data_IF_368450678884
#
_entry.id   IF_368450678884
#
_cell.length_a   1.000
_cell.length_b   1.000
_cell.length_c   1.000
_cell.angle_alpha   90.00
_cell.angle_beta   90.00
_cell.angle_gamma   90.00
#
_symmetry.space_group_name_H-M   'P 1'
#
loop_
_entity.id
_entity.type
_entity.pdbx_description
1 polymer ?
#
# COMPACT_ATOMS: atom_id res chain seq x y z
N UNK A 1 -0.47 -27.67 -15.94
CA UNK A 1 0.11 -26.39 -15.14
C UNK A 1 -0.81 -25.32 -14.55
N UNK A 2 -0.79 -25.73 -13.16
CA UNK A 2 -1.57 -24.43 -11.88
C UNK A 2 -0.21 -24.19 -11.20
N UNK A 3 -0.29 -22.72 -11.65
CA UNK A 3 0.38 -21.84 -10.84
C UNK A 3 -0.42 -21.30 -9.56
N UNK A 4 -0.25 -22.12 -8.12
CA UNK A 4 -1.10 -21.91 -7.33
C UNK A 4 -0.44 -20.44 -7.01
N UNK A 5 -0.71 -19.21 -7.02
CA UNK A 5 -0.22 -17.94 -6.51
C UNK A 5 -0.59 -17.87 -4.55
N UNK A 6 0.26 -18.27 -3.54
CA UNK A 6 0.48 -17.51 -2.65
C UNK A 6 0.58 -16.14 -2.27
N UNK A 7 -0.96 -15.62 -2.33
CA UNK A 7 -0.35 -14.40 -1.55
C UNK A 7 -1.00 -13.79 -0.12
N UNK A 8 0.24 -13.98 0.21
CA UNK A 8 0.19 -13.96 1.63
C UNK A 8 -0.08 -12.48 2.11
N UNK A 9 -1.22 -12.35 2.88
CA UNK A 9 -1.95 -11.21 3.89
C UNK A 9 -1.41 -11.89 5.56
N UNK A 10 -0.33 -11.33 5.60
CA UNK A 10 0.13 -11.58 7.04
C UNK A 10 -0.77 -10.63 8.07
N UNK A 11 -2.12 -11.17 8.62
CA UNK A 11 -2.80 -10.97 10.02
C UNK A 11 -2.21 -11.07 10.59
N UNK A 12 -1.17 -9.74 11.58
CA UNK A 12 -0.66 -10.26 13.00
C UNK A 12 -2.14 -9.47 14.08
N UNK A 13 -2.27 -10.00 15.19
CA UNK A 13 -3.24 -9.60 16.05
C UNK A 13 -2.74 -9.60 17.33
N UNK A 14 -2.22 -8.46 17.61
CA UNK A 14 -1.83 -8.12 19.60
C UNK A 14 -2.65 -7.78 20.06
N UNK A 15 -2.86 -8.46 20.93
CA UNK A 15 -3.80 -7.65 22.31
C UNK A 15 -3.46 -7.22 23.28
N UNK A 16 -3.29 -6.64 23.60
CA UNK A 16 -3.36 -5.48 25.00
C UNK A 16 -4.10 -4.66 25.13
N UNK A 17 -4.81 -4.81 26.51
CA UNK A 17 -6.22 -3.76 26.83
C UNK A 17 -6.26 -2.49 26.02
N UNK A 18 -6.97 -2.97 24.65
CA UNK A 18 -7.10 -1.55 23.69
C UNK A 18 -8.61 -1.88 23.31
N UNK A 19 -9.24 -0.25 23.28
CA UNK A 19 -10.47 -0.73 22.53
C UNK A 19 -10.33 -1.47 20.62
N UNK A 20 -11.21 -2.20 20.45
CA UNK A 20 -11.09 -2.71 19.39
C UNK A 20 -10.63 -1.96 18.15
N UNK A 21 -9.17 -2.79 17.35
CA UNK A 21 -9.08 -1.65 16.19
C UNK A 21 -8.33 -3.09 15.40
N UNK A 22 -8.63 -2.55 14.09
CA UNK A 22 -8.94 -3.78 12.93
C UNK A 22 -8.28 -3.04 11.51
N UNK A 23 -7.35 -3.54 11.32
CA UNK A 23 -6.64 -3.03 9.72
C UNK A 23 -7.25 -4.44 8.72
N UNK A 24 -7.86 -5.02 7.78
CA UNK A 24 -8.57 -5.79 6.83
C UNK A 24 -7.95 -5.06 5.51
N UNK A 25 -7.36 -6.38 5.00
CA UNK A 25 -7.04 -6.00 3.30
C UNK A 25 -7.58 -7.12 2.87
N UNK A 26 -8.23 -6.50 1.31
CA UNK A 26 -9.60 -7.49 0.87
C UNK A 26 -9.04 -8.14 0.07
N UNK A 27 -7.27 -8.20 -0.95
CA UNK A 27 -7.35 -8.97 -1.71
C UNK A 27 -5.83 -8.80 -1.94
N UNK A 28 -5.04 -9.39 -2.79
CA UNK A 28 -3.41 -8.97 -3.76
C UNK A 28 -4.17 -8.34 -4.67
N UNK A 29 -3.51 -7.10 -5.24
CA UNK A 29 -3.19 -6.35 -6.64
C UNK A 29 -2.80 -6.82 -7.70
N UNK A 30 -3.54 -6.77 -8.92
CA UNK A 30 -3.60 -7.57 -9.55
C UNK A 30 -1.78 -7.29 -10.22
N UNK A 31 -0.85 -8.36 -11.50
CA UNK A 31 -0.02 -7.77 -11.77
C UNK A 31 0.15 -6.74 -12.91
N UNK A 32 1.11 -5.84 -12.29
CA UNK A 32 1.39 -4.32 -13.08
C UNK A 32 2.92 -4.99 -14.07
N UNK A 33 1.85 -4.21 -15.53
CA UNK A 33 3.19 -4.55 -16.21
C UNK A 33 3.64 -3.32 -17.73
N UNK A 34 4.96 -2.73 -16.80
CA UNK A 34 5.08 -1.56 -17.61
C UNK A 34 5.36 -1.70 -19.42
N UNK A 35 4.65 -1.54 -20.29
CA UNK A 35 4.74 -2.13 -21.33
C UNK A 35 5.22 -1.11 -22.61
N UNK A 36 4.50 0.22 -22.05
CA UNK A 36 4.47 0.86 -23.47
C UNK A 36 4.95 2.37 -22.69
N UNK A 37 6.00 2.81 -24.05
CA UNK A 37 6.58 4.05 -23.71
C UNK A 37 6.09 4.93 -25.00
N UNK A 38 6.12 5.93 -25.09
CA UNK A 38 6.16 7.11 -26.26
C UNK A 38 8.14 6.96 -26.68
N UNK A 39 8.20 7.14 -27.83
CA UNK A 39 9.32 7.78 -28.32
C UNK A 39 10.31 8.44 -27.41
N UNK A 40 11.55 8.46 -27.40
CA UNK A 40 11.82 9.55 -26.80
C UNK A 40 11.19 10.37 -25.16
N UNK A 41 10.46 9.27 -24.72
CA UNK A 41 9.97 9.97 -23.60
C UNK A 41 10.25 8.60 -22.78
N UNK A 42 9.68 8.81 -21.80
CA UNK A 42 10.04 7.32 -20.20
C UNK A 42 8.63 6.35 -20.51
N UNK A 43 8.96 5.27 -20.06
CA UNK A 43 7.87 4.58 -20.24
C UNK A 43 6.39 5.00 -19.37
N UNK A 44 5.56 4.32 -19.59
CA UNK A 44 4.03 5.12 -19.35
C UNK A 44 3.69 4.70 -17.82
N UNK A 45 3.36 5.18 -16.71
CA UNK A 45 2.87 4.95 -15.75
C UNK A 45 1.79 3.68 -15.60
N UNK A 46 1.77 2.97 -14.59
CA UNK A 46 0.57 1.62 -14.66
C UNK A 46 0.15 2.15 -13.35
N UNK A 47 -1.44 2.13 -13.32
CA UNK A 47 -2.24 2.25 -12.03
C UNK A 47 -3.19 1.17 -11.60
N UNK A 48 -3.13 0.59 -10.52
CA UNK A 48 -3.79 -0.68 -10.00
C UNK A 48 -4.89 0.03 -8.64
N UNK A 49 -6.12 -0.62 -8.66
CA UNK A 49 -6.76 0.01 -7.68
C UNK A 49 -7.63 -0.84 -7.21
N UNK A 50 -7.13 -2.29 -7.40
CA UNK A 50 -8.41 -3.57 -7.54
C UNK A 50 -8.25 -3.81 -5.84
N UNK A 51 -7.58 -2.97 -4.54
CA UNK A 51 -7.62 -4.08 -3.55
C UNK A 51 -8.07 -2.47 -2.86
N UNK A 52 -8.37 -3.00 -1.61
CA UNK A 52 -9.36 -2.37 -0.49
C UNK A 52 -8.99 -2.61 0.37
N UNK A 53 -8.40 -1.64 1.50
CA UNK A 53 -8.16 -1.38 3.53
C UNK A 53 -9.93 -1.01 3.81
N UNK A 54 -10.04 -1.75 5.20
CA UNK A 54 -11.34 -1.24 5.87
C UNK A 54 -10.19 -1.18 7.30
N UNK A 55 -10.42 0.05 7.71
CA UNK A 55 -9.91 0.31 9.54
C UNK A 55 -10.90 0.21 10.09
N UNK A 56 -11.11 0.26 11.62
CA UNK A 56 -12.34 0.50 13.01
C UNK A 56 -10.49 0.19 13.38
N UNK A 57 -11.40 2.05 14.24
CA UNK A 57 -11.16 2.34 15.28
C UNK A 57 -11.91 3.55 16.12
N UNK A 58 -12.21 2.36 17.09
CA UNK A 58 -13.03 3.70 18.09
C UNK A 58 -12.38 3.43 19.98
N UNK A 59 -11.47 4.44 19.50
CA UNK A 59 -9.64 4.84 19.95
C UNK A 59 -10.13 6.45 20.78
N UNK A 60 -9.12 6.35 21.66
CA UNK A 60 -9.22 7.22 22.58
C UNK A 60 -8.01 8.30 22.19
N UNK A 61 -6.68 7.77 21.23
CA UNK A 61 -5.73 7.95 20.94
C UNK A 61 -5.45 7.71 19.48
N UNK A 62 -5.35 8.92 18.87
CA UNK A 62 -5.58 8.97 17.65
C UNK A 62 -4.19 7.87 16.98
N UNK A 63 -4.40 7.24 15.73
CA UNK A 63 -4.07 6.08 14.99
C UNK A 63 -3.44 6.86 13.78
N UNK A 64 -2.25 6.15 13.20
CA UNK A 64 -1.92 6.48 12.07
C UNK A 64 -1.50 4.58 10.98
N UNK A 65 -1.59 4.76 9.81
CA UNK A 65 -0.97 3.58 8.79
C UNK A 65 0.17 4.13 8.18
N UNK A 66 1.72 2.69 8.43
CA UNK A 66 2.14 2.90 7.68
C UNK A 66 2.35 1.83 6.88
N UNK A 67 3.17 2.45 5.42
CA UNK A 67 3.34 1.22 4.92
C UNK A 67 5.00 1.33 4.10
N UNK A 68 5.38 -0.07 4.17
CA UNK A 68 6.51 -0.52 3.39
C UNK A 68 6.59 -1.38 2.88
N UNK A 69 7.11 -1.91 1.72
CA UNK A 69 7.75 -2.96 0.90
C UNK A 69 8.78 -4.05 1.90
N UNK A 70 8.71 -4.96 0.92
CA UNK A 70 10.11 -6.14 2.02
C UNK A 70 11.18 -5.98 1.13
N UNK A 71 11.47 -5.61 0.17
CA UNK A 71 12.82 -5.41 -0.53
C UNK A 71 12.76 -3.98 -1.57
N UNK A 72 13.49 -3.39 -1.51
CA UNK A 72 14.09 -2.06 -2.21
C UNK A 72 13.55 -2.34 -4.04
N UNK A 73 12.80 -1.15 -5.06
CA UNK A 73 12.48 -1.60 -6.04
C UNK A 73 13.93 -1.35 -6.95
N UNK A 74 13.97 -1.92 -7.76
CA UNK A 74 14.88 -2.01 -9.00
C UNK A 74 15.32 -0.75 -9.25
N UNK A 75 16.60 -0.02 -9.61
CA UNK A 75 17.07 1.25 -9.86
C UNK A 75 16.17 1.73 -11.35
N UNK A 76 15.68 2.45 -11.21
CA UNK A 76 14.77 3.12 -12.29
C UNK A 76 13.11 3.04 -12.18
N UNK A 77 12.85 2.20 -11.12
CA UNK A 77 11.72 1.53 -10.94
C UNK A 77 10.70 2.29 -9.50
N UNK A 78 9.68 2.92 -9.85
CA UNK A 78 9.15 3.37 -8.22
C UNK A 78 7.93 3.33 -8.15
N UNK A 79 7.74 2.46 -7.28
CA UNK A 79 6.22 1.86 -6.71
C UNK A 79 5.94 2.99 -5.60
N UNK A 80 4.84 3.06 -6.20
CA UNK A 80 3.76 4.51 -4.82
C UNK A 80 3.00 4.10 -4.87
N UNK A 81 1.90 4.21 -3.33
CA UNK A 81 0.85 3.91 -3.08
C UNK A 81 0.22 5.09 -2.43
N UNK A 82 -1.36 5.29 -3.00
CA UNK A 82 -2.44 6.06 -2.08
C UNK A 82 -3.47 5.48 -1.27
N UNK A 83 -3.33 5.75 -0.03
CA UNK A 83 -4.08 5.33 0.11
C UNK A 83 -5.73 6.74 0.64
N UNK A 84 -6.58 6.41 0.24
CA UNK A 84 -8.30 6.63 0.47
C UNK A 84 -8.38 6.96 1.83
N UNK A 85 -7.75 8.06 2.83
CA UNK A 85 -8.91 8.30 4.37
C UNK A 85 -9.82 7.67 4.65
N UNK A 86 -10.19 7.53 6.11
CA UNK A 86 -11.25 7.33 6.34
C UNK A 86 -11.69 8.64 6.52
N UNK A 87 -12.87 9.28 7.20
CA UNK A 87 -13.95 10.46 7.94
C UNK A 87 -13.08 10.56 8.85
N UNK A 88 -12.25 11.74 8.96
CA UNK A 88 -11.59 12.68 9.95
C UNK A 88 -9.94 12.47 10.12
N UNK A 89 -9.64 11.60 9.06
CA UNK A 89 -8.39 10.96 8.82
C UNK A 89 -7.85 11.70 7.69
N UNK A 90 -6.36 11.76 7.85
CA UNK A 90 -5.79 12.74 6.54
C UNK A 90 -5.28 11.68 6.08
N UNK A 91 -5.16 11.76 4.61
CA UNK A 91 -4.14 10.94 3.51
C UNK A 91 -2.77 12.03 3.31
N UNK A 92 -1.66 10.79 3.29
CA UNK A 92 -0.72 11.52 2.85
C UNK A 92 -0.31 11.78 1.55
N UNK A 93 -1.28 11.44 0.48
CA UNK A 93 -1.21 11.46 -1.15
C UNK A 93 -0.43 9.66 -1.38
N UNK A 94 0.12 10.22 -2.87
CA UNK A 94 1.17 9.14 -2.86
C UNK A 94 2.26 9.54 -2.41
N UNK A 95 2.67 7.81 -1.67
CA UNK A 95 3.73 7.73 -1.21
C UNK A 95 4.92 6.74 -2.03
N UNK A 96 6.06 7.49 -2.08
CA UNK A 96 7.04 6.35 -2.39
C UNK A 96 7.39 5.28 -1.64
N UNK A 97 7.26 3.83 -1.82
CA UNK A 97 7.53 3.03 -0.92
C UNK A 97 8.91 2.07 -1.28
N UNK A 98 9.45 1.89 0.00
CA UNK A 98 10.88 1.40 0.50
C UNK A 98 10.95 0.50 1.08
N UNK A 99 12.12 -0.18 1.86
CA UNK A 99 11.97 -0.67 2.92
C UNK A 99 11.61 -0.42 4.33
N UNK A 100 11.82 1.18 4.53
CA UNK A 100 11.36 2.17 5.51
C UNK A 100 9.99 2.00 5.51
N UNK A 101 9.52 2.36 6.62
CA UNK A 101 7.89 2.67 7.24
C UNK A 101 7.67 4.23 7.09
N UNK A 102 6.40 4.50 5.81
CA UNK A 102 5.91 5.62 5.77
C UNK A 102 4.69 5.95 5.86
N UNK A 103 4.42 7.12 6.61
CA UNK A 103 3.04 7.55 6.71
C UNK A 103 2.19 7.61 5.74
N UNK A 104 1.26 6.83 5.69
CA UNK A 104 0.34 6.70 4.27
C UNK A 104 -0.81 7.43 4.48
N UNK A 105 -1.57 7.13 5.93
CA UNK A 105 -3.31 7.94 6.40
C UNK A 105 -2.62 8.29 8.10
N UNK A 106 -3.10 9.35 8.33
CA UNK A 106 -2.40 9.36 9.93
C UNK A 106 -4.14 10.58 9.83
N UNK A 107 -4.33 10.65 11.92
CA UNK A 107 -4.90 11.30 12.49
C UNK A 107 -6.45 10.12 12.66
N UNK A 108 -6.18 9.40 12.81
CA UNK A 108 -7.57 7.89 12.65
C UNK A 108 -8.35 7.86 13.83
N UNK A 109 -9.07 8.59 13.92
CA UNK A 109 -10.24 8.56 14.92
C UNK A 109 -11.50 8.26 15.05
N UNK A 110 -12.27 7.42 16.26
CA UNK A 110 -13.36 7.07 16.28
C UNK A 110 -13.90 6.74 14.53
N UNK A 111 -13.52 5.96 13.66
CA UNK A 111 -14.06 4.90 12.73
C UNK A 111 -14.35 4.14 12.69
N UNK A 112 -15.69 4.09 12.42
CA UNK A 112 -17.03 3.29 11.71
C UNK A 112 -15.88 2.12 10.42
N UNK A 113 -16.14 1.07 10.76
CA UNK A 113 -15.68 0.21 9.44
C UNK A 113 -16.00 -0.04 8.05
N UNK A 114 -14.81 0.94 7.28
CA UNK A 114 -15.08 1.45 5.84
C UNK A 114 -14.18 0.71 4.98
N UNK A 115 -14.61 0.40 3.85
CA UNK A 115 -13.74 -0.27 2.75
C UNK A 115 -13.17 0.85 1.97
N UNK A 116 -11.62 1.49 2.15
CA UNK A 116 -11.38 2.19 1.01
C UNK A 116 -10.21 1.77 -0.12
N UNK A 117 -10.25 2.64 -0.76
CA UNK A 117 -9.26 2.17 -2.06
C UNK A 117 -7.84 2.20 -1.51
N UNK A 118 -7.13 1.17 -2.12
CA UNK A 118 -5.40 1.51 -2.29
C UNK A 118 -5.60 1.53 -3.63
N UNK A 119 -4.74 2.64 -4.13
CA UNK A 119 -4.27 2.45 -5.47
C UNK A 119 -2.88 2.48 -5.06
N UNK A 120 -2.17 1.81 -6.14
CA UNK A 120 -0.72 1.61 -6.37
C UNK A 120 -0.64 1.79 -8.08
N UNK A 121 1.12 2.68 -8.02
CA UNK A 121 1.11 3.44 -9.01
C UNK A 121 2.25 3.00 -9.57
N UNK A 122 2.40 1.84 -10.90
CA UNK A 122 4.74 1.79 -11.18
C UNK A 122 4.92 2.80 -12.00
N UNK A 123 5.92 3.65 -11.39
CA UNK A 123 6.29 4.43 -12.51
C UNK A 123 7.89 3.58 -12.88
N UNK A 124 8.79 3.84 -14.63
CA UNK A 124 9.80 3.06 -14.45
C UNK A 124 10.55 4.34 -15.60
N UNK A 125 11.43 4.51 -14.97
CA UNK A 125 12.59 5.45 -16.20
C UNK A 125 13.14 4.73 -17.35
N UNK A 126 13.56 5.06 -18.41
CA UNK A 126 14.39 4.47 -19.21
C UNK A 126 15.90 3.56 -18.54
N UNK A 127 16.29 4.38 -18.05
CA UNK A 127 17.28 3.33 -17.54
C UNK A 127 16.95 2.02 -16.62
N UNK A 128 15.61 1.97 -16.53
CA UNK A 128 15.70 0.45 -15.83
C UNK A 128 15.64 -0.40 -16.76
N UNK A 129 15.04 -0.63 -17.97
CA UNK A 129 15.44 -1.24 -19.14
C UNK A 129 14.70 -2.21 -19.06
N UNK A 130 15.23 -3.69 -19.08
CA UNK A 130 14.20 -4.69 -19.10
C UNK A 130 14.52 -5.62 -17.80
N UNK A 131 13.25 -5.54 -17.04
CA UNK A 131 13.51 -6.26 -15.02
C UNK A 131 12.86 -7.38 -15.76
N UNK A 132 13.22 -8.32 -15.18
CA UNK A 132 12.19 -9.73 -14.61
C UNK A 132 11.12 -9.55 -13.61
N UNK A 133 9.99 -10.34 -14.10
CA UNK A 133 8.76 -10.37 -13.14
C UNK A 133 9.56 -10.18 -11.46
N UNK A 134 8.98 -9.86 -10.84
CA UNK A 134 9.33 -9.88 -9.41
C UNK A 134 8.37 -9.25 -8.21
N UNK A 135 8.33 -9.88 -7.25
CA UNK A 135 7.10 -9.94 -6.34
C UNK A 135 7.59 -9.02 -5.36
N UNK A 136 6.86 -8.05 -4.98
CA UNK A 136 7.00 -6.92 -3.67
C UNK A 136 5.78 -7.67 -2.56
N UNK A 137 6.27 -7.24 -0.89
CA UNK A 137 4.92 -7.50 -0.18
C UNK A 137 5.17 -5.76 0.27
N UNK A 138 3.86 -5.89 -0.20
CA UNK A 138 3.40 -4.08 0.94
C UNK A 138 2.72 -4.43 2.00
N UNK A 139 3.42 -3.89 2.81
CA UNK A 139 2.94 -4.72 4.30
C UNK A 139 2.58 -3.25 5.28
N UNK A 140 0.79 -3.14 4.98
CA UNK A 140 0.56 -1.66 5.77
C UNK A 140 0.21 -1.74 7.71
N UNK A 141 0.25 -1.27 8.43
CA UNK A 141 1.06 -1.39 9.34
C UNK A 141 0.20 -0.01 10.65
N UNK A 142 -0.82 -0.23 11.38
CA UNK A 142 -1.65 0.42 12.19
C UNK A 142 -0.49 0.94 13.88
N UNK A 143 -0.44 2.08 13.56
CA UNK A 143 0.26 2.25 14.86
C UNK A 143 -0.20 3.45 15.60
N UNK A 144 0.21 4.17 16.79
CA UNK A 144 -0.02 5.36 17.49
C UNK A 144 0.07 6.33 16.34
N UNK A 145 -0.45 7.34 16.23
CA UNK A 145 -0.20 9.06 16.04
C UNK A 145 -0.29 9.65 17.41
N UNK A 146 0.81 10.99 17.24
CA UNK A 146 1.46 11.48 18.10
C UNK A 146 0.39 12.34 18.28
#
# INVERSE_FOLDING_TARGET
MKLLVVGSALLSFGGGLAHAQTLLVTSNPATMTVTGAVAGSQPLTVTENSTTYTVSALVIQPKKITAQINTDTPTGVTLTVLLVAPSGATSAGRVALDITARDVVTNITNTVPQARTIEYQLTATVSAGVIPVSTRTVTLTLVNYP
#
